data_IF_547312557371
#
_entry.id   IF_547312557371
#
_cell.length_a   1.000
_cell.length_b   1.000
_cell.length_c   1.000
_cell.angle_alpha   90.00
_cell.angle_beta   90.00
_cell.angle_gamma   90.00
#
_symmetry.space_group_name_H-M   'P 1'
#
loop_
_entity.id
_entity.type
_entity.pdbx_description
1 polymer ?
#
# COMPACT_ATOMS: atom_id res chain seq x y z
N UNK A 1 -18.24 10.50 -24.54
CA UNK A 1 -17.68 9.37 -23.61
C UNK A 1 -17.69 10.95 -22.31
N UNK A 2 -17.87 10.57 -21.04
CA UNK A 2 -18.18 11.51 -19.74
C UNK A 2 -16.67 11.55 -19.71
N UNK A 3 -16.13 12.85 -19.35
CA UNK A 3 -14.26 13.11 -18.54
C UNK A 3 -13.92 11.57 -18.09
N UNK A 4 -14.61 11.58 -16.76
CA UNK A 4 -13.96 10.24 -16.15
C UNK A 4 -13.54 9.24 -16.98
N UNK A 5 -14.67 8.47 -18.10
CA UNK A 5 -14.14 7.33 -18.92
C UNK A 5 -12.87 7.70 -19.68
N UNK A 6 -12.78 8.74 -20.80
CA UNK A 6 -11.91 9.18 -21.04
C UNK A 6 -10.24 9.48 -20.38
N UNK A 7 -10.29 9.97 -18.92
CA UNK A 7 -9.12 9.45 -18.34
C UNK A 7 -8.98 8.11 -17.82
N UNK A 8 -9.77 6.95 -17.48
CA UNK A 8 -9.92 5.82 -17.47
C UNK A 8 -9.49 5.18 -18.42
N UNK A 9 -9.60 5.33 -19.88
CA UNK A 9 -9.19 4.44 -21.13
C UNK A 9 -7.86 4.95 -21.00
N UNK A 10 -7.42 6.07 -21.27
CA UNK A 10 -6.17 6.70 -20.94
C UNK A 10 -5.02 6.18 -20.26
N UNK A 11 -5.45 6.03 -18.93
CA UNK A 11 -4.69 5.27 -17.86
C UNK A 11 -4.37 3.79 -19.07
N UNK A 12 -5.61 2.89 -18.45
CA UNK A 12 -5.66 1.69 -19.18
C UNK A 12 -5.11 1.49 -20.94
N UNK A 13 -4.70 2.53 -21.47
CA UNK A 13 -3.81 1.90 -22.51
C UNK A 13 -2.33 2.29 -22.19
N UNK A 14 -1.97 2.66 -21.28
CA UNK A 14 -0.61 2.50 -20.11
C UNK A 14 0.50 1.81 -20.29
N UNK A 15 1.29 1.58 -20.87
CA UNK A 15 2.29 0.38 -20.75
C UNK A 15 3.90 0.52 -20.13
N UNK A 16 3.85 2.03 -19.77
CA UNK A 16 5.14 1.82 -18.67
C UNK A 16 4.08 2.75 -17.30
N UNK A 17 5.27 2.59 -16.35
CA UNK A 17 4.92 3.65 -15.61
C UNK A 17 5.07 4.89 -15.56
N UNK A 18 5.68 5.51 -16.01
CA UNK A 18 6.27 7.00 -16.64
C UNK A 18 5.32 7.67 -17.89
N UNK A 19 4.27 6.45 -17.93
CA UNK A 19 2.96 7.48 -19.27
C UNK A 19 1.97 7.27 -17.94
N UNK A 20 1.59 6.14 -16.98
CA UNK A 20 0.79 5.86 -16.21
C UNK A 20 1.03 7.44 -15.25
N UNK A 21 2.23 7.84 -14.95
CA UNK A 21 2.89 9.22 -14.18
C UNK A 21 2.35 10.27 -15.13
N UNK A 22 2.94 10.63 -16.35
CA UNK A 22 2.70 11.81 -17.18
C UNK A 22 0.93 11.79 -17.41
N UNK A 23 0.32 10.79 -17.18
CA UNK A 23 -1.31 10.88 -17.26
C UNK A 23 -2.15 11.34 -16.25
N UNK A 24 -1.14 10.99 -14.96
CA UNK A 24 -2.08 11.45 -13.48
C UNK A 24 -1.47 12.63 -13.21
N UNK A 25 -0.24 12.86 -13.97
CA UNK A 25 0.30 14.43 -13.91
C UNK A 25 -0.81 15.14 -14.38
N UNK A 26 -1.43 15.26 -15.70
CA UNK A 26 -2.08 16.03 -16.71
C UNK A 26 -4.00 16.04 -15.78
N UNK A 27 -3.98 15.21 -15.62
CA UNK A 27 -5.08 15.13 -14.74
C UNK A 27 -5.10 15.77 -13.53
N UNK A 28 -4.22 15.60 -12.42
CA UNK A 28 -3.94 16.66 -11.72
C UNK A 28 -4.06 18.01 -11.76
N UNK A 29 -3.03 18.43 -12.62
CA UNK A 29 -3.28 20.25 -13.05
C UNK A 29 -4.57 20.04 -13.95
N UNK A 30 -5.36 19.21 -14.44
CA UNK A 30 -6.62 19.41 -14.57
C UNK A 30 -7.99 20.12 -13.41
N UNK A 31 -7.77 19.42 -12.89
CA UNK A 31 -8.08 20.23 -11.55
C UNK A 31 -7.63 20.98 -10.31
N UNK A 32 -6.21 21.70 -11.17
CA UNK A 32 -5.82 22.56 -10.23
C UNK A 32 -4.52 22.06 -9.15
N UNK A 33 -4.14 20.99 -9.10
CA UNK A 33 -3.31 20.78 -8.09
C UNK A 33 -2.01 20.16 -9.11
N UNK A 34 -1.09 20.97 -8.37
CA UNK A 34 0.40 21.34 -9.13
C UNK A 34 1.11 20.11 -9.23
N UNK A 35 1.10 19.12 -8.22
CA UNK A 35 1.60 17.70 -8.46
C UNK A 35 1.30 16.48 -7.78
N UNK A 36 1.47 15.32 -7.73
CA UNK A 36 1.15 14.40 -6.70
C UNK A 36 2.13 13.45 -6.55
N UNK A 37 1.91 12.75 -5.54
CA UNK A 37 2.83 11.77 -4.86
C UNK A 37 2.00 10.48 -4.65
N UNK A 38 2.59 9.03 -5.16
CA UNK A 38 1.96 8.00 -5.44
C UNK A 38 2.99 7.18 -4.44
N UNK A 39 3.16 6.56 -2.86
CA UNK A 39 3.48 5.78 -1.93
C UNK A 39 2.97 4.65 -1.89
N UNK A 40 4.02 3.55 -1.80
CA UNK A 40 2.96 2.50 -1.00
C UNK A 40 3.61 2.94 0.26
N UNK A 41 2.54 1.80 1.23
CA UNK A 41 2.85 2.01 2.28
C UNK A 41 2.78 1.10 3.29
N UNK A 42 2.42 -0.45 2.07
CA UNK A 42 2.33 -1.16 2.55
C UNK A 42 2.89 -2.42 2.95
N UNK A 43 4.34 -2.10 2.84
CA UNK A 43 5.17 -3.55 3.24
C UNK A 43 6.20 -3.02 3.98
N UNK A 44 5.94 -4.06 5.37
CA UNK A 44 6.84 -3.60 6.30
C UNK A 44 8.29 -4.39 6.02
N UNK A 45 7.94 -5.46 5.16
CA UNK A 45 9.19 -5.65 4.96
C UNK A 45 10.55 -4.91 4.10
N UNK A 46 10.08 -3.84 3.16
CA UNK A 46 10.60 -2.59 2.69
C UNK A 46 10.73 -1.95 3.47
N UNK A 47 12.42 -1.83 3.63
CA UNK A 47 13.13 -0.56 4.11
C UNK A 47 12.55 0.83 3.12
N UNK A 48 12.49 0.47 1.75
CA UNK A 48 12.02 1.81 0.92
C UNK A 48 11.26 1.96 0.68
N UNK A 49 9.71 2.19 0.97
CA UNK A 49 8.51 1.86 -0.08
C UNK A 49 8.78 2.45 -1.74
N UNK A 50 7.80 1.71 -2.62
CA UNK A 50 8.00 2.61 -4.23
C UNK A 50 6.91 3.71 -4.32
N UNK A 51 7.51 4.41 -4.93
CA UNK A 51 7.25 5.80 -5.04
C UNK A 51 6.93 5.93 -6.49
N UNK A 52 6.38 7.09 -7.15
CA UNK A 52 5.69 7.56 -7.97
C UNK A 52 5.45 9.23 -7.46
N UNK A 53 6.27 10.05 -8.05
CA UNK A 53 6.05 11.45 -7.76
C UNK A 53 6.61 12.19 -9.23
N UNK A 54 5.72 13.42 -9.02
CA UNK A 54 5.51 14.87 -9.95
C UNK A 54 6.29 16.51 -9.37
N UNK A 55 6.14 15.88 -7.53
CA UNK A 55 6.68 16.77 -6.98
C UNK A 55 8.27 17.69 -7.73
N UNK A 56 8.79 18.75 -7.01
CA UNK A 56 10.01 19.29 -7.18
C UNK A 56 11.15 18.26 -6.30
N UNK A 57 12.00 18.60 -6.97
CA UNK A 57 13.32 17.07 -6.45
C UNK A 57 13.33 18.03 -5.12
N UNK A 58 13.68 19.15 -4.65
CA UNK A 58 14.23 20.00 -3.28
C UNK A 58 12.75 19.06 -2.21
N UNK A 59 11.43 18.39 -2.01
CA UNK A 59 10.72 18.70 -1.77
C UNK A 59 10.81 16.90 -1.30
N UNK A 60 10.99 16.60 -2.82
CA UNK A 60 11.30 15.09 -2.72
C UNK A 60 12.75 14.36 -2.15
N UNK A 61 13.52 15.15 -2.09
CA UNK A 61 14.98 14.96 -1.19
C UNK A 61 14.69 15.22 0.05
N UNK A 62 14.18 16.57 0.86
CA UNK A 62 13.63 16.49 2.03
C UNK A 62 12.82 16.13 2.46
N UNK A 63 11.84 14.89 2.24
CA UNK A 63 11.16 13.86 2.36
C UNK A 63 12.18 12.60 2.65
N UNK A 64 12.83 11.95 1.84
CA UNK A 64 13.71 11.26 1.84
C UNK A 64 14.97 11.70 3.35
N UNK A 65 15.49 12.34 2.81
CA UNK A 65 16.30 12.66 3.90
C UNK A 65 16.22 13.08 5.27
N UNK A 66 15.10 13.19 5.42
CA UNK A 66 14.57 12.82 6.82
C UNK A 66 13.61 11.87 7.42
N UNK A 67 13.27 10.74 6.63
CA UNK A 67 12.97 9.81 6.55
C UNK A 67 10.93 9.96 7.05
N UNK A 68 10.71 11.02 5.74
CA UNK A 68 9.47 11.52 6.96
C UNK A 68 8.11 10.43 6.64
N UNK A 69 8.70 9.33 5.71
CA UNK A 69 7.54 8.44 5.90
C UNK A 69 7.43 7.41 6.59
N UNK A 70 8.55 7.68 7.95
CA UNK A 70 7.63 7.41 9.33
C UNK A 70 7.35 7.66 10.25
N UNK A 71 6.90 9.13 9.66
CA UNK A 71 6.69 9.94 10.98
C UNK A 71 5.48 10.75 10.39
N UNK A 72 5.03 10.39 8.87
CA UNK A 72 3.78 11.49 8.30
C UNK A 72 2.96 11.36 9.05
N UNK A 73 1.97 11.94 9.52
CA UNK A 73 0.58 11.96 10.09
C UNK A 73 -0.26 11.31 9.28
N UNK A 74 -0.74 11.50 8.04
CA UNK A 74 -1.37 11.11 7.39
C UNK A 74 -1.03 9.05 6.76
N UNK A 75 -0.38 8.94 7.10
CA UNK A 75 0.26 6.83 6.37
C UNK A 75 -0.65 6.63 7.47
N UNK A 76 -0.51 6.92 8.60
CA UNK A 76 -1.86 5.93 10.00
C UNK A 76 -3.28 5.89 9.31
N UNK A 77 -3.70 7.47 8.94
CA UNK A 77 -4.62 7.66 8.32
C UNK A 77 -5.39 6.58 7.03
N UNK A 78 -4.56 6.81 5.81
CA UNK A 78 -4.49 6.21 5.31
C UNK A 78 -4.61 4.20 5.52
N UNK A 79 -3.70 4.00 6.03
CA UNK A 79 -3.98 2.49 6.19
C UNK A 79 -5.47 1.73 6.88
N UNK A 80 -6.48 2.97 7.23
CA UNK A 80 -7.66 2.60 8.02
C UNK A 80 -8.89 3.06 7.22
N UNK A 81 -8.67 3.79 5.95
CA UNK A 81 -9.55 4.52 5.50
C UNK A 81 -9.51 4.40 3.94
N UNK A 82 -10.83 4.56 3.73
CA UNK A 82 -10.98 3.64 2.12
C UNK A 82 -11.92 5.16 1.17
N UNK A 83 -11.78 6.35 2.02
CA UNK A 83 -12.68 7.55 1.17
C UNK A 83 -11.57 8.35 1.39
N UNK A 84 -11.37 9.66 -0.25
CA UNK A 84 -9.98 10.72 -0.09
C UNK A 84 -10.60 11.53 1.09
N UNK A 85 -9.88 12.49 1.72
CA UNK A 85 -9.59 13.46 2.71
C UNK A 85 -9.06 14.10 2.43
N UNK A 86 -8.91 15.42 3.09
CA UNK A 86 -7.66 16.11 2.95
C UNK A 86 -7.17 16.23 4.29
N UNK A 87 -5.84 16.38 3.76
CA UNK A 87 -4.82 16.28 4.86
C UNK A 87 -4.69 17.37 6.32
N UNK A 88 -6.02 17.91 6.01
CA UNK A 88 -5.98 19.43 7.05
C UNK A 88 -7.01 18.87 7.71
N UNK A 89 -8.06 17.52 7.23
CA UNK A 89 -9.00 16.83 8.15
C UNK A 89 -8.01 16.67 9.33
N UNK A 90 -6.86 15.91 9.18
CA UNK A 90 -6.26 15.53 9.90
C UNK A 90 -5.73 16.09 11.30
N UNK A 91 -6.33 15.88 12.56
CA UNK A 91 -5.86 16.82 13.31
C UNK A 91 -4.24 16.98 13.55
N UNK A 92 -3.98 18.12 13.81
CA UNK A 92 -1.89 18.54 14.01
C UNK A 92 -1.66 17.56 15.38
N UNK A 93 -0.38 16.64 15.07
CA UNK A 93 -0.12 15.74 16.29
C UNK A 93 0.05 16.76 17.74
N UNK A 94 -0.33 15.97 18.56
CA UNK A 94 -0.27 16.79 20.20
C UNK A 94 1.47 16.74 20.21
N UNK A 95 1.54 18.23 21.03
CA UNK A 95 2.92 17.99 21.53
C UNK A 95 3.19 18.08 22.78
N UNK A 96 3.42 16.72 23.23
CA UNK A 96 3.82 16.13 24.51
C UNK A 96 5.37 15.87 24.22
N UNK A 97 5.84 17.18 25.29
CA UNK A 97 7.26 17.14 25.86
C UNK A 97 7.80 18.34 24.77
N UNK A 98 9.01 18.23 25.31
CA UNK A 98 10.23 19.48 24.42
C UNK A 98 10.16 19.15 23.23
N UNK A 99 10.89 18.04 22.60
CA UNK A 99 10.87 17.64 21.14
C UNK A 99 9.72 17.75 20.35
N UNK A 100 9.63 18.52 19.24
CA UNK A 100 8.33 18.76 18.45
C UNK A 100 8.50 17.47 17.54
N UNK A 101 7.25 17.00 17.36
CA UNK A 101 6.92 15.95 17.00
C UNK A 101 7.44 15.47 16.10
N UNK A 102 7.14 14.60 15.20
CA UNK A 102 7.94 14.17 13.46
C UNK A 102 7.25 14.44 12.89
N UNK A 103 5.67 14.44 12.75
CA UNK A 103 4.23 14.79 12.01
C UNK A 103 4.28 16.25 11.78
N UNK A 104 4.72 16.70 12.61
CA UNK A 104 5.03 18.22 12.87
C UNK A 104 5.67 19.23 12.23
N UNK A 105 6.97 18.65 11.94
CA UNK A 105 8.16 18.82 10.83
C UNK A 105 7.80 18.21 9.27
N UNK A 106 6.88 17.17 9.31
CA UNK A 106 6.48 17.10 7.74
C UNK A 106 5.44 18.13 7.41
N UNK A 107 4.25 18.47 8.32
CA UNK A 107 3.65 19.48 7.87
C UNK A 107 4.37 20.66 7.61
N UNK A 108 5.09 21.62 8.66
CA UNK A 108 6.03 22.22 8.66
C UNK A 108 7.02 22.38 7.06
N UNK A 109 7.49 21.52 6.87
CA UNK A 109 8.32 21.19 5.77
C UNK A 109 7.31 21.35 4.28
N UNK A 110 6.26 20.83 4.26
CA UNK A 110 5.09 21.04 3.20
C UNK A 110 5.02 22.34 2.66
N UNK A 111 5.25 23.35 3.87
CA UNK A 111 4.32 24.81 3.59
C UNK A 111 5.77 25.39 3.61
N UNK A 112 6.88 25.07 3.42
CA UNK A 112 8.30 25.26 3.00
C UNK A 112 8.53 25.33 1.70
N UNK A 113 7.77 24.69 1.21
CA UNK A 113 7.94 23.70 -0.28
C UNK A 113 6.74 24.25 -1.11
N UNK A 114 5.52 25.38 -0.03
CA UNK A 114 4.37 25.92 -0.77
C UNK A 114 3.02 25.43 -0.95
N UNK A 115 3.10 23.80 -0.55
CA UNK A 115 2.20 23.23 -0.09
C UNK A 115 1.02 23.37 1.15
N UNK A 116 0.11 24.18 0.94
CA UNK A 116 -1.14 24.77 1.73
C UNK A 116 -1.76 23.38 1.83
N UNK A 117 -2.44 22.85 0.97
CA UNK A 117 -3.36 21.85 1.33
C UNK A 117 -2.89 20.46 0.07
N UNK A 118 -3.72 19.63 0.29
CA UNK A 118 -3.93 18.35 -0.30
C UNK A 118 -4.96 17.45 -0.20
N UNK A 119 -5.23 16.80 -1.08
CA UNK A 119 -5.80 15.59 -1.52
C UNK A 119 -5.08 14.46 -1.42
N UNK A 120 -5.51 13.27 -0.09
CA UNK A 120 -5.05 12.16 0.05
C UNK A 120 -6.54 11.24 -0.27
N UNK A 121 -5.73 10.11 -1.10
CA UNK A 121 -6.70 8.81 -1.72
C UNK A 121 -5.81 7.95 -0.88
N UNK A 122 -6.56 6.78 -0.13
CA UNK A 122 -6.21 6.17 0.01
C UNK A 122 -6.30 4.76 -0.64
N UNK A 123 -5.21 3.71 -1.03
CA UNK A 123 -5.74 2.66 -1.79
C UNK A 123 -5.38 1.28 -1.34
N UNK A 124 -6.32 0.28 -1.28
CA UNK A 124 -6.15 -1.02 -0.63
C UNK A 124 -5.93 -1.64 -2.08
N UNK A 125 -5.17 -2.83 -2.11
CA UNK A 125 -5.04 -3.60 -3.09
C UNK A 125 -4.88 -4.71 -3.18
N UNK A 126 -5.42 -6.12 -3.50
CA UNK A 126 -5.01 -7.08 -2.96
C UNK A 126 -4.35 -7.47 -4.28
N UNK A 127 -3.00 -7.98 -3.64
CA UNK A 127 -2.12 -9.10 -5.31
C UNK A 127 -2.76 -9.75 -5.42
N UNK A 128 -2.14 -10.47 -6.82
CA UNK A 128 -2.98 -11.85 -6.84
C UNK A 128 -2.75 -13.50 -6.09
N UNK A 129 -2.34 -13.16 -5.11
CA UNK A 129 -2.05 -13.66 -3.95
C UNK A 129 -2.76 -13.78 -2.55
N UNK A 130 -3.74 -12.50 -2.76
CA UNK A 130 -4.62 -11.94 -1.49
C UNK A 130 -3.89 -11.27 -0.29
N UNK A 131 -2.60 -10.91 -0.19
CA UNK A 131 -1.90 -9.90 0.73
C UNK A 131 -2.32 -8.28 0.01
N UNK A 132 -2.88 -7.70 0.52
CA UNK A 132 -3.03 -6.75 1.55
C UNK A 132 -2.18 -5.89 1.39
N UNK A 133 -2.10 -4.95 0.25
CA UNK A 133 -1.36 -3.79 0.14
C UNK A 133 -1.51 -2.42 0.11
N UNK A 134 -1.49 -1.78 0.70
CA UNK A 134 -2.01 -0.23 1.18
C UNK A 134 -0.97 0.85 0.85
N UNK A 135 -1.37 1.69 -0.29
CA UNK A 135 -0.90 2.77 -0.92
C UNK A 135 -1.49 4.24 -0.98
N UNK A 136 -0.79 5.17 -0.74
CA UNK A 136 -1.33 6.17 -0.82
C UNK A 136 -0.94 7.48 -2.01
N UNK A 137 -2.13 8.21 -2.68
CA UNK A 137 -1.85 9.16 -3.33
C UNK A 137 -2.54 10.25 -2.74
N UNK A 138 -1.37 11.31 -3.02
CA UNK A 138 -1.27 12.36 -2.07
C UNK A 138 -1.39 13.59 -3.90
N UNK A 139 -2.50 14.26 -3.92
CA UNK A 139 -2.43 15.75 -4.75
C UNK A 139 -2.50 16.83 -3.90
N UNK A 140 -0.94 17.53 -4.79
CA UNK A 140 -0.20 18.89 -3.91
C UNK A 140 -1.50 20.39 -4.29
N UNK A 141 -1.90 20.65 -3.46
CA UNK A 141 -2.86 22.45 -3.53
C UNK A 141 -1.55 23.23 -2.93
N UNK A 142 -1.73 24.75 -3.53
CA UNK A 142 -0.47 25.43 -3.41
C UNK A 142 -1.37 26.75 -2.89
N UNK A 143 -2.45 27.12 -3.63
CA UNK A 143 -3.40 28.19 -3.63
C UNK A 143 -4.56 28.08 -2.35
N UNK A 144 -4.92 28.95 -1.97
CA UNK A 144 -6.08 29.18 -0.89
C UNK A 144 -6.85 27.76 -0.63
N UNK A 145 -7.59 27.21 0.22
CA UNK A 145 -8.40 26.41 1.18
C UNK A 145 -9.71 26.32 0.00
N UNK A 146 -10.54 27.52 0.05
CA UNK A 146 -11.48 27.85 -0.51
C UNK A 146 -11.23 27.30 -1.85
N UNK A 147 -10.29 27.71 -2.79
CA UNK A 147 -10.18 27.35 -4.22
C UNK A 147 -10.15 26.02 -4.57
N UNK A 148 -9.48 25.16 -3.46
CA UNK A 148 -9.79 23.52 -3.28
C UNK A 148 -10.97 22.80 -2.96
N UNK A 149 -11.97 23.55 -2.28
CA UNK A 149 -12.83 23.08 -1.93
C UNK A 149 -13.97 23.30 -3.37
N UNK A 150 -13.68 24.07 -3.97
CA UNK A 150 -14.76 24.89 -5.19
C UNK A 150 -14.46 22.99 -6.19
N UNK A 151 -12.57 23.14 -6.26
CA UNK A 151 -12.55 22.19 -7.39
C UNK A 151 -12.77 21.19 -6.90
N UNK A 152 -13.19 20.14 -5.82
CA UNK A 152 -13.05 18.97 -5.13
C UNK A 152 -14.62 18.78 -5.54
N UNK A 153 -15.54 20.30 -5.15
CA UNK A 153 -17.22 19.73 -5.22
C UNK A 153 -17.61 18.79 -6.69
N UNK A 154 -16.94 18.75 -7.79
CA UNK A 154 -16.90 18.05 -8.88
C UNK A 154 -15.98 16.88 -9.55
N UNK A 155 -15.12 17.16 -8.73
CA UNK A 155 -13.92 16.23 -9.17
C UNK A 155 -13.20 15.24 -7.95
N UNK A 156 -13.85 15.10 -6.69
CA UNK A 156 -13.35 14.11 -5.69
C UNK A 156 -13.33 12.53 -6.23
N UNK A 157 -14.90 12.70 -6.71
CA UNK A 157 -15.21 11.30 -7.05
C UNK A 157 -14.70 10.56 -8.21
N UNK A 158 -14.37 11.37 -9.16
CA UNK A 158 -13.58 11.05 -10.06
C UNK A 158 -11.74 10.73 -9.66
N UNK A 159 -11.39 11.96 -9.44
CA UNK A 159 -10.20 11.47 -8.78
C UNK A 159 -10.12 10.39 -8.35
N UNK A 160 -11.28 9.99 -7.30
CA UNK A 160 -10.82 8.53 -6.70
C UNK A 160 -10.72 7.42 -7.55
N UNK A 161 -11.77 7.02 -8.57
CA UNK A 161 -11.86 6.34 -9.56
C UNK A 161 -10.42 5.97 -10.25
N UNK A 162 -10.00 7.42 -10.88
CA UNK A 162 -8.77 7.66 -11.47
C UNK A 162 -7.17 6.87 -10.87
N UNK A 163 -7.54 7.17 -9.60
CA UNK A 163 -6.52 6.51 -8.56
C UNK A 163 -6.34 5.24 -8.33
N UNK A 164 -7.85 4.71 -8.48
CA UNK A 164 -7.63 3.36 -8.07
C UNK A 164 -7.50 2.47 -9.57
N UNK A 165 -7.71 2.98 -10.36
CA UNK A 165 -7.68 2.40 -11.79
C UNK A 165 -6.07 2.43 -11.67
N UNK A 166 -5.42 3.60 -11.67
CA UNK A 166 -3.93 4.31 -12.01
C UNK A 166 -3.35 3.31 -10.94
N UNK A 167 -3.53 2.63 -9.93
CA UNK A 167 -2.41 2.02 -9.46
C UNK A 167 -2.73 0.50 -9.61
N UNK A 168 -4.03 0.14 -9.80
CA UNK A 168 -4.11 -1.30 -10.36
C UNK A 168 -3.34 -1.46 -12.11
N UNK A 169 -3.06 -0.40 -12.50
CA UNK A 169 -2.16 -0.41 -14.11
C UNK A 169 -0.46 -0.34 -13.42
N UNK A 170 -0.44 0.40 -12.86
CA UNK A 170 1.27 -0.13 -11.65
C UNK A 170 1.21 -1.57 -11.48
N UNK A 171 0.76 -2.10 -10.83
CA UNK A 171 0.29 -3.53 -10.31
C UNK A 171 1.10 -4.13 -11.85
N UNK A 172 0.08 -4.02 -12.37
CA UNK A 172 -0.23 -5.22 -13.82
C UNK A 172 1.05 -4.65 -14.78
N UNK A 173 2.01 -3.46 -15.10
CA UNK A 173 2.93 -3.44 -15.30
C UNK A 173 4.20 -3.86 -14.27
N UNK A 174 4.24 -3.74 -12.99
CA UNK A 174 5.39 -4.00 -12.24
C UNK A 174 5.39 -5.85 -12.54
N UNK A 175 4.34 -6.55 -12.60
CA UNK A 175 3.93 -7.83 -12.49
C UNK A 175 4.47 -8.56 -13.59
N UNK A 176 4.46 -7.32 -14.67
CA UNK A 176 4.91 -7.78 -16.27
C UNK A 176 6.42 -8.01 -16.37
N UNK A 177 6.92 -6.58 -15.96
CA UNK A 177 8.08 -6.51 -15.87
C UNK A 177 9.07 -7.45 -14.70
N UNK A 178 8.22 -8.14 -13.95
CA UNK A 178 8.92 -8.86 -12.95
C UNK A 178 8.97 -10.66 -13.61
N UNK A 179 8.35 -10.78 -15.12
CA UNK A 179 8.08 -11.84 -15.08
C UNK A 179 6.89 -12.91 -14.05
N UNK A 180 6.06 -11.80 -13.58
CA UNK A 180 5.08 -12.21 -12.48
C UNK A 180 3.27 -12.95 -13.42
N UNK A 181 3.42 -13.21 -14.54
CA UNK A 181 2.47 -13.19 -15.08
C UNK A 181 1.88 -14.51 -15.30
N UNK A 182 0.33 -14.95 -14.75
CA UNK A 182 -0.43 -15.96 -15.14
C UNK A 182 -1.81 -15.65 -15.52
N UNK A 183 -2.70 -16.15 -16.60
CA UNK A 183 -4.28 -15.19 -16.50
C UNK A 183 -4.98 -16.25 -15.84
N UNK A 184 -5.70 -15.55 -15.56
CA UNK A 184 -7.15 -16.34 -14.26
C UNK A 184 -7.71 -16.97 -15.81
N UNK A 185 -7.55 -18.63 -15.64
CA UNK A 185 -8.51 -19.88 -16.55
C UNK A 185 -7.20 -20.03 -17.86
N UNK A 186 -5.90 -20.08 -17.86
CA UNK A 186 -5.06 -21.14 -18.54
C UNK A 186 -5.19 -22.58 -17.14
N UNK A 187 -5.36 -23.18 -18.38
CA UNK A 187 -4.79 -25.14 -17.77
C UNK A 187 -3.38 -25.36 -18.00
N UNK A 188 -2.88 -25.18 -17.09
CA UNK A 188 -1.45 -25.53 -17.60
C UNK A 188 0.00 -24.19 -17.49
N UNK A 189 -0.07 -23.76 -15.90
CA UNK A 189 0.38 -22.54 -15.38
C UNK A 189 1.25 -22.55 -14.50
N UNK A 190 2.50 -22.34 -14.44
CA UNK A 190 3.70 -22.38 -12.72
C UNK A 190 2.92 -21.08 -11.83
N UNK A 191 2.40 -21.44 -10.90
CA UNK A 191 2.37 -20.62 -9.68
C UNK A 191 3.70 -20.18 -9.45
N UNK A 192 4.01 -18.77 -9.34
CA UNK A 192 5.18 -18.06 -8.43
C UNK A 192 4.57 -18.63 -6.94
N UNK A 193 5.44 -19.01 -6.36
CA UNK A 193 5.71 -19.99 -4.90
C UNK A 193 4.71 -19.91 -3.72
N UNK A 194 3.06 -19.84 -4.29
CA UNK A 194 2.18 -20.06 -3.25
C UNK A 194 2.16 -22.16 -2.88
N UNK A 195 3.33 -22.49 -3.85
CA UNK A 195 3.20 -24.32 -3.61
C UNK A 195 4.63 -24.57 -2.30
N UNK A 196 4.97 -23.57 -1.62
CA UNK A 196 5.89 -23.42 -0.61
C UNK A 196 5.46 -24.28 0.34
N UNK A 197 3.79 -24.06 1.37
CA UNK A 197 3.46 -24.39 2.42
C UNK A 197 2.28 -25.67 1.90
N UNK A 198 2.88 -26.98 2.47
CA UNK A 198 1.69 -27.54 2.21
C UNK A 198 0.46 -27.53 3.25
N UNK A 199 -0.75 -28.20 3.09
CA UNK A 199 -2.31 -27.84 3.59
C UNK A 199 -1.95 -28.02 4.53
N UNK A 200 -1.22 -29.12 5.58
CA UNK A 200 -0.75 -29.33 6.95
C UNK A 200 0.12 -28.01 7.60
N UNK A 201 1.28 -27.54 6.74
CA UNK A 201 2.07 -26.83 7.48
C UNK A 201 1.21 -25.22 7.55
N UNK A 202 -0.03 -24.73 6.24
CA UNK A 202 -1.10 -24.09 6.45
C UNK A 202 -1.86 -24.12 7.79
N UNK A 203 -2.41 -25.62 8.26
CA UNK A 203 -2.90 -26.01 9.28
C UNK A 203 -2.38 -25.91 10.55
N UNK A 204 -1.02 -26.04 10.37
CA UNK A 204 -0.30 -25.74 11.93
C UNK A 204 -0.29 -24.02 11.95
N UNK A 205 0.25 -23.54 11.28
CA UNK A 205 0.65 -22.14 11.45
C UNK A 205 -0.89 -21.32 11.60
N UNK A 206 -1.81 -21.64 11.29
CA UNK A 206 -3.36 -21.76 11.84
C UNK A 206 -3.93 -21.51 12.96
N UNK A 207 -3.35 -22.72 13.57
CA UNK A 207 -3.24 -22.93 15.02
C UNK A 207 -2.58 -22.28 15.84
N UNK A 208 -1.48 -22.19 15.07
CA UNK A 208 -0.49 -21.61 16.32
C UNK A 208 -1.05 -19.47 16.13
N UNK A 209 -1.34 -19.36 15.15
CA UNK A 209 -2.48 -17.94 15.11
C UNK A 209 -3.00 -17.79 16.25
N UNK A 210 -3.86 -18.83 16.15
CA UNK A 210 -4.99 -18.93 17.10
C UNK A 210 -4.26 -19.19 18.55
N UNK A 211 -3.35 -19.27 18.85
CA UNK A 211 -2.40 -19.48 20.00
C UNK A 211 -2.65 -20.76 20.89
N UNK A 212 -2.74 -21.44 19.62
CA UNK A 212 -2.51 -23.20 20.46
C UNK A 212 -1.00 -23.59 20.45
N UNK A 213 -1.29 -24.23 21.56
CA UNK A 213 0.43 -25.13 21.84
C UNK A 213 0.23 -26.06 20.91
N UNK A 214 1.59 -27.11 20.75
CA UNK A 214 1.70 -28.39 19.34
C UNK A 214 0.98 -29.28 20.37
N UNK A 215 1.01 -29.91 21.13
CA UNK A 215 0.01 -30.54 22.11
C UNK A 215 -1.73 -30.15 21.58
N UNK A 216 -1.98 -29.50 21.60
CA UNK A 216 -3.34 -29.07 21.39
C UNK A 216 -3.63 -29.28 20.04
N UNK A 217 -2.66 -28.75 19.15
CA UNK A 217 -2.69 -28.60 17.89
C UNK A 217 -2.64 -30.07 17.14
N UNK A 218 -1.73 -30.95 17.66
CA UNK A 218 -1.59 -32.91 17.52
C UNK A 218 -3.11 -33.40 17.81
N UNK A 219 -3.90 -32.98 18.59
CA UNK A 219 -5.27 -33.38 19.40
C UNK A 219 -6.04 -32.69 18.27
N UNK A 220 -6.10 -31.41 17.90
CA UNK A 220 -7.35 -30.72 17.10
C UNK A 220 -6.88 -31.48 15.58
N UNK A 221 -6.08 -32.02 14.95
CA UNK A 221 -5.63 -32.15 13.97
C UNK A 221 -5.86 -33.77 13.72
N UNK A 222 -5.67 -34.60 14.37
CA UNK A 222 -5.82 -35.81 14.54
C UNK A 222 -4.57 -36.40 14.28
N UNK A 223 -3.82 -35.88 14.47
CA UNK A 223 -1.90 -36.38 14.51
C UNK A 223 -0.55 -36.10 16.23
N UNK A 224 0.54 -36.92 15.19
CA UNK A 224 1.13 -36.71 16.85
C UNK A 224 1.58 -35.20 17.13
N UNK A 225 2.35 -35.26 18.00
CA UNK A 225 3.12 -33.73 18.60
C UNK A 225 4.52 -33.74 17.95
N UNK A 226 4.73 -34.43 17.34
CA UNK A 226 6.34 -34.59 16.78
C UNK A 226 6.21 -34.19 15.60
N UNK A 227 5.01 -34.86 14.65
CA UNK A 227 4.08 -34.34 13.43
C UNK A 227 4.01 -32.88 13.38
N UNK A 228 3.27 -32.60 14.45
CA UNK A 228 3.02 -30.98 14.02
C UNK A 228 4.32 -30.07 13.78
N UNK A 229 5.50 -30.84 14.87
CA UNK A 229 6.66 -29.88 15.39
C UNK A 229 7.54 -29.66 14.30
N UNK A 230 7.38 -31.29 13.07
CA UNK A 230 7.96 -31.24 11.60
C UNK A 230 7.46 -30.39 10.68
N UNK A 231 5.85 -30.32 10.94
CA UNK A 231 5.18 -29.45 9.42
C UNK A 231 5.74 -27.73 9.82
N UNK A 232 5.78 -27.62 11.51
CA UNK A 232 6.39 -26.22 11.65
C UNK A 232 7.73 -25.69 11.76
N UNK A 233 8.59 -26.99 12.05
CA UNK A 233 9.52 -27.04 11.18
C UNK A 233 10.17 -26.69 9.81
N UNK A 234 9.02 -27.39 8.51
CA UNK A 234 9.13 -27.42 7.46
C UNK A 234 8.56 -25.70 6.89
N UNK A 235 7.57 -25.01 8.11
CA UNK A 235 7.27 -23.95 7.46
C UNK A 235 7.44 -22.81 7.76
N UNK A 236 8.99 -23.12 9.08
CA UNK A 236 9.88 -21.59 9.21
C UNK A 236 10.76 -21.42 8.36
N UNK A 237 10.87 -23.23 7.74
CA UNK A 237 12.37 -23.09 6.93
C UNK A 237 11.94 -22.57 5.71
N UNK A 238 10.49 -22.52 5.36
CA UNK A 238 10.21 -22.10 3.90
C UNK A 238 9.69 -20.87 3.66
N UNK A 239 9.03 -20.08 4.72
CA UNK A 239 8.86 -18.53 5.37
C UNK A 239 10.25 -18.24 5.83
N UNK A 240 11.52 -18.36 5.42
CA UNK A 240 12.94 -17.66 5.92
C UNK A 240 12.32 -17.15 7.44
N UNK A 241 11.67 -17.55 8.42
CA UNK A 241 11.44 -17.35 9.78
C UNK A 241 12.33 -18.25 10.93
N UNK A 242 12.61 -17.14 11.63
CA UNK A 242 13.66 -17.85 12.96
C UNK A 242 12.77 -17.91 14.52
N UNK A 243 11.61 -17.69 13.76
CA UNK A 243 10.17 -18.12 15.66
C UNK A 243 9.34 -18.05 14.13
N UNK A 244 8.06 -19.09 15.67
CA UNK A 244 7.26 -19.39 15.11
C UNK A 244 6.18 -18.39 14.65
N UNK A 245 6.47 -17.44 15.99
CA UNK A 245 5.46 -15.84 15.88
C UNK A 245 6.33 -15.36 14.25
N UNK A 246 7.18 -14.90 14.06
CA UNK A 246 7.75 -14.23 12.60
C UNK A 246 7.01 -15.15 11.41
N UNK A 247 7.16 -16.66 11.80
CA UNK A 247 6.19 -17.09 10.75
C UNK A 247 4.89 -17.34 10.64
N UNK A 248 4.08 -17.31 11.48
CA UNK A 248 2.94 -17.00 11.43
C UNK A 248 2.44 -15.46 11.20
N UNK A 249 3.53 -14.27 11.67
CA UNK A 249 3.43 -13.12 10.89
C UNK A 249 3.00 -13.33 9.61
N UNK A 250 4.85 -13.79 8.89
CA UNK A 250 4.62 -14.17 7.47
C UNK A 250 3.66 -14.64 6.69
N UNK A 251 2.86 -16.01 7.31
CA UNK A 251 1.73 -16.46 6.94
C UNK A 251 0.73 -15.46 6.25
N UNK A 252 -0.14 -15.02 7.36
CA UNK A 252 -1.10 -14.09 7.78
C UNK A 252 -1.28 -12.77 6.73
N UNK A 253 0.34 -11.93 6.72
CA UNK A 253 0.69 -11.01 6.00
C UNK A 253 0.52 -11.57 4.50
N UNK A 254 1.10 -12.55 3.94
CA UNK A 254 1.52 -13.35 2.87
C UNK A 254 0.11 -13.64 2.30
N UNK A 255 -1.39 -13.89 2.84
CA UNK A 255 -2.56 -14.13 2.66
C UNK A 255 -1.98 -15.60 2.57
N UNK A 256 -1.31 -16.34 3.29
CA UNK A 256 -1.30 -18.14 3.05
C UNK A 256 -2.24 -18.93 4.09
N UNK A 257 -3.07 -17.68 5.16
CA UNK A 257 -3.12 -18.73 6.41
C UNK A 257 -4.69 -17.16 6.38
N UNK A 258 -5.31 -18.05 6.97
CA UNK A 258 -6.64 -17.11 7.27
C UNK A 258 -6.94 -16.79 9.19
N UNK A 259 -7.15 -15.92 9.63
CA UNK A 259 -6.84 -16.18 11.44
C UNK A 259 -8.39 -15.97 11.82
#
# INVERSE_FOLDING_TARGET
MNKLEEHLAAIESCVTIGEVRARLHGIAQHYGFESFSFVDVGDPAKEVPFFITTTNQSWDQDYRSNNFVHVDPILPVVRRSNLPFLWSDIPPPERRGKRKPGGQKVLEASRDHGFQNGLVIPIHTTDRIGRVASASCVFFWKDEARKLEFALAGGKHDLHVVVLYSAQRIIDIMDKQNGRVERYGGRGGRLLPHGQLTDRERDVLAWAARGKTMSETAEILGISESTVEEYARGALRKLDAVTKSQAVAKAIYGGLIDV
#
